data_IF_517787084658
#
_entry.id   IF_517787084658
#
_cell.length_a   1.000
_cell.length_b   1.000
_cell.length_c   1.000
_cell.angle_alpha   90.00
_cell.angle_beta   90.00
_cell.angle_gamma   90.00
#
_symmetry.space_group_name_H-M   'P 1'
#
loop_
_entity.id
_entity.type
_entity.pdbx_description
1 polymer ?
#
# COMPACT_ATOMS: atom_id res chain seq x y z
N UNK A 1 -18.09 29.89 -7.47
CA UNK A 1 -17.07 28.52 -7.46
C UNK A 1 -16.19 28.02 -8.64
N UNK A 2 -15.89 28.75 -9.14
CA UNK A 2 -15.05 28.12 -10.81
C UNK A 2 -14.56 26.93 -10.93
N UNK A 3 -14.35 26.48 -12.25
CA UNK A 3 -13.82 25.09 -12.28
C UNK A 3 -12.31 25.11 -11.50
N UNK A 4 -11.63 26.79 -11.78
CA UNK A 4 -10.64 26.81 -11.50
C UNK A 4 -10.28 27.46 -10.16
N UNK A 5 -11.29 27.31 -9.32
CA UNK A 5 -11.40 27.89 -7.50
C UNK A 5 -11.16 26.82 -6.82
N UNK A 6 -12.25 25.69 -7.72
CA UNK A 6 -12.22 24.00 -7.21
C UNK A 6 -10.53 23.34 -7.16
N UNK A 7 -10.16 23.70 -8.07
CA UNK A 7 -8.79 22.95 -8.75
C UNK A 7 -7.66 23.79 -7.81
N UNK A 8 -7.63 24.88 -7.46
CA UNK A 8 -6.61 25.74 -6.66
C UNK A 8 -6.94 24.99 -5.38
N UNK A 9 -8.14 25.23 -4.76
CA UNK A 9 -8.49 24.52 -3.21
C UNK A 9 -7.72 22.88 -3.30
N UNK A 10 -8.26 22.50 -4.06
CA UNK A 10 -7.63 20.48 -4.20
C UNK A 10 -6.20 20.76 -4.22
N UNK A 11 -5.72 21.25 -4.97
CA UNK A 11 -4.21 21.71 -4.97
C UNK A 11 -3.63 22.40 -3.50
N UNK A 12 -4.14 23.36 -3.16
CA UNK A 12 -3.53 23.51 -1.91
C UNK A 12 -3.91 22.47 -0.82
N UNK A 13 -5.37 21.87 -0.36
CA UNK A 13 -5.65 20.85 0.25
C UNK A 13 -4.67 19.64 0.32
N UNK A 14 -3.98 19.23 -1.04
CA UNK A 14 -2.91 17.77 -1.18
C UNK A 14 -1.59 18.36 -0.59
N UNK A 15 -1.31 19.61 -1.63
CA UNK A 15 -0.20 20.26 -0.70
C UNK A 15 0.45 20.26 0.85
N UNK A 16 -0.78 20.75 1.16
CA UNK A 16 -1.07 20.92 3.20
C UNK A 16 -0.53 19.19 3.40
N UNK A 17 -1.15 18.29 3.06
CA UNK A 17 -0.80 16.79 3.08
C UNK A 17 0.43 16.43 2.43
N UNK A 18 1.10 16.78 1.34
CA UNK A 18 2.33 16.77 1.02
C UNK A 18 3.44 16.94 1.75
N UNK A 19 3.08 18.21 2.46
CA UNK A 19 4.31 19.10 3.23
C UNK A 19 4.11 18.09 5.10
N UNK A 20 2.81 17.86 5.60
CA UNK A 20 2.77 17.34 6.06
C UNK A 20 3.51 15.80 6.49
N UNK A 21 3.26 15.24 5.31
CA UNK A 21 3.65 13.60 5.07
C UNK A 21 5.34 13.91 5.09
N UNK A 22 5.86 14.90 4.32
CA UNK A 22 6.98 15.13 4.27
C UNK A 22 8.07 15.29 5.70
N UNK A 23 7.55 16.38 6.31
CA UNK A 23 8.50 16.70 7.57
C UNK A 23 7.54 15.50 8.56
N UNK A 24 7.11 14.66 8.87
CA UNK A 24 6.31 14.18 10.07
C UNK A 24 6.15 12.18 10.14
N UNK A 25 6.14 12.37 8.66
CA UNK A 25 5.79 10.98 8.48
C UNK A 25 6.36 9.94 7.36
N UNK A 26 7.57 10.77 6.38
CA UNK A 26 8.54 10.50 5.84
C UNK A 26 9.83 10.21 6.81
N UNK A 27 9.81 10.12 7.75
CA UNK A 27 11.46 9.96 8.72
C UNK A 27 11.36 8.83 9.03
N UNK A 28 12.83 8.62 8.62
CA UNK A 28 13.84 7.23 8.40
C UNK A 28 12.91 6.49 9.78
N UNK A 29 13.22 6.66 11.30
CA UNK A 29 12.59 6.00 12.08
C UNK A 29 10.87 5.47 11.72
N UNK A 30 10.37 6.52 11.52
CA UNK A 30 8.95 6.25 11.40
C UNK A 30 8.39 5.21 10.33
N UNK A 31 9.06 5.36 9.72
CA UNK A 31 9.28 4.11 8.71
C UNK A 31 9.53 2.80 8.53
N UNK A 32 10.78 2.78 9.51
CA UNK A 32 10.97 1.79 10.23
C UNK A 32 10.36 1.02 11.21
N UNK A 33 10.29 1.88 12.01
CA UNK A 33 9.07 0.95 13.32
C UNK A 33 7.68 0.53 12.58
N UNK A 34 7.12 1.30 11.80
CA UNK A 34 6.01 0.91 10.93
C UNK A 34 6.58 -0.54 10.13
N UNK A 35 7.45 -0.78 9.49
CA UNK A 35 7.73 -1.57 9.32
C UNK A 35 7.77 -3.06 10.09
N UNK A 36 8.79 -2.49 11.10
CA UNK A 36 8.96 -3.62 11.98
C UNK A 36 7.89 -3.58 12.55
N UNK A 37 6.99 -3.04 12.88
CA UNK A 37 5.07 -3.35 13.69
C UNK A 37 4.95 -4.33 13.03
N UNK A 38 4.32 -3.89 11.41
CA UNK A 38 3.55 -4.83 10.48
C UNK A 38 4.51 -6.38 10.09
N UNK A 39 5.07 -5.97 10.27
CA UNK A 39 6.00 -7.56 9.91
C UNK A 39 5.97 -8.11 11.44
N UNK A 40 5.74 -8.21 12.31
CA UNK A 40 5.69 -8.68 13.54
C UNK A 40 3.75 -8.73 13.41
N UNK A 41 3.12 -7.80 13.42
CA UNK A 41 1.84 -8.17 12.94
C UNK A 41 1.14 -9.41 12.12
N UNK A 42 2.17 -9.65 10.87
CA UNK A 42 2.20 -10.27 10.04
C UNK A 42 1.93 -11.84 10.69
N UNK A 43 3.07 -11.95 11.40
CA UNK A 43 4.04 -13.23 11.73
C UNK A 43 2.71 -13.59 12.86
N UNK A 44 2.25 -12.91 13.65
CA UNK A 44 0.88 -13.23 14.68
C UNK A 44 -0.42 -13.69 13.94
N UNK A 45 -0.83 -12.28 12.99
CA UNK A 45 -1.65 -13.21 12.31
C UNK A 45 -2.06 -14.33 12.18
N UNK A 46 -0.51 -14.55 11.10
CA UNK A 46 -0.70 -15.51 10.44
C UNK A 46 -0.27 -16.50 11.41
N UNK A 47 0.24 -16.69 12.51
CA UNK A 47 0.08 -17.52 13.21
C UNK A 47 -1.25 -18.33 13.89
N UNK A 48 -2.17 -17.01 14.30
CA UNK A 48 -3.63 -17.35 14.68
C UNK A 48 -3.92 -17.87 13.34
N UNK A 49 -3.86 -17.37 12.79
CA UNK A 49 -4.93 -18.05 11.39
C UNK A 49 -4.59 -19.31 10.92
N UNK A 50 -3.36 -19.63 10.90
CA UNK A 50 -3.26 -21.41 10.99
C UNK A 50 -3.85 -22.23 12.15
N UNK A 51 -4.91 -21.69 13.12
CA UNK A 51 -5.71 -22.39 13.76
C UNK A 51 -6.66 -22.26 13.84
N UNK A 52 -7.00 -21.58 13.17
CA UNK A 52 -8.54 -21.13 12.70
C UNK A 52 -9.05 -21.11 11.22
N UNK A 53 -10.33 -21.62 11.48
CA UNK A 53 -11.07 -22.15 10.25
C UNK A 53 -11.44 -20.57 9.25
N UNK A 54 -10.77 -21.01 8.50
CA UNK A 54 -11.38 -19.45 7.12
C UNK A 54 -12.82 -19.40 7.16
N UNK A 55 -13.61 -18.50 7.44
CA UNK A 55 -14.93 -18.16 7.18
C UNK A 55 -15.49 -17.94 5.77
N UNK A 56 -14.68 -16.53 5.42
CA UNK A 56 -14.91 -16.51 4.08
C UNK A 56 -14.07 -16.67 3.10
N UNK A 57 -14.06 -17.20 2.17
CA UNK A 57 -13.28 -18.06 1.12
C UNK A 57 -13.72 -17.37 -0.42
N UNK A 58 -15.01 -16.85 -0.70
CA UNK A 58 -15.36 -16.40 -2.09
C UNK A 58 -15.41 -14.98 -1.91
N UNK A 59 -15.46 -14.07 -2.58
CA UNK A 59 -16.14 -12.81 -2.79
C UNK A 59 -17.24 -12.40 -2.61
N UNK A 60 -18.33 -13.28 -3.23
CA UNK A 60 -19.61 -13.35 -2.99
C UNK A 60 -20.13 -13.50 -1.03
N UNK A 61 -19.46 -13.75 -0.56
CA UNK A 61 -19.45 -14.05 1.01
C UNK A 61 -18.79 -12.69 1.59
N UNK A 62 -18.44 -12.10 0.81
CA UNK A 62 -18.15 -10.90 1.50
C UNK A 62 -19.50 -9.88 1.79
N UNK A 63 -20.05 -9.29 2.97
CA UNK A 63 -20.72 -8.16 3.11
C UNK A 63 -20.03 -6.88 2.83
N UNK A 64 -21.08 -6.09 2.72
CA UNK A 64 -20.25 -4.36 2.27
C UNK A 64 -19.82 -3.95 3.73
N UNK A 65 -20.23 -4.52 5.18
CA UNK A 65 -19.81 -3.71 6.14
C UNK A 65 -18.28 -4.63 6.35
N UNK A 66 -18.16 -5.68 6.38
CA UNK A 66 -16.72 -6.39 5.69
C UNK A 66 -15.70 -5.57 4.57
N UNK A 67 -16.49 -5.29 3.37
CA UNK A 67 -15.41 -4.27 2.87
C UNK A 67 -15.22 -3.17 3.49
N UNK A 68 -16.28 -2.35 4.36
CA UNK A 68 -15.79 -1.03 4.79
C UNK A 68 -14.67 -1.51 5.81
N UNK A 69 -14.96 -2.18 7.11
CA UNK A 69 -13.92 -2.61 8.06
C UNK A 69 -12.05 -2.32 7.22
N UNK A 70 -12.36 -3.19 5.97
CA UNK A 70 -11.13 -3.78 5.29
C UNK A 70 -10.70 -2.15 4.77
N UNK A 71 -11.58 -1.42 4.61
CA UNK A 71 -11.37 0.05 4.05
C UNK A 71 -10.73 1.16 4.91
N UNK A 72 -10.96 0.31 6.44
CA UNK A 72 -10.67 0.95 7.65
C UNK A 72 -9.16 0.46 7.45
N UNK A 73 -9.06 -0.46 7.94
CA UNK A 73 -7.64 -1.29 7.80
C UNK A 73 -6.77 -1.01 6.87
N UNK A 74 -7.37 -0.54 5.61
CA UNK A 74 -6.09 0.47 4.39
C UNK A 74 -6.46 1.71 4.90
N UNK A 75 -6.71 2.24 5.51
CA UNK A 75 -6.37 3.79 5.89
C UNK A 75 -5.28 4.05 7.04
N UNK A 76 -4.90 3.12 8.01
CA UNK A 76 -3.85 2.84 8.57
C UNK A 76 -2.55 2.68 7.13
N UNK A 77 -3.10 3.05 6.27
CA UNK A 77 -1.89 3.11 5.27
C UNK A 77 -0.83 4.22 4.95
N UNK A 78 -2.14 5.37 5.60
CA UNK A 78 -1.79 6.32 5.43
C UNK A 78 -0.07 7.07 6.39
N UNK A 79 -0.07 6.21 7.24
CA UNK A 79 1.24 6.40 7.82
C UNK A 79 2.61 5.34 6.41
N UNK A 80 3.81 6.09 6.40
CA UNK A 80 4.53 5.55 5.66
C UNK A 80 5.29 4.60 6.30
N UNK A 81 5.24 3.28 5.41
CA UNK A 81 5.83 1.87 5.77
C UNK A 81 5.07 0.68 6.34
N UNK A 82 3.82 1.35 6.52
CA UNK A 82 2.46 0.29 6.85
C UNK A 82 2.29 -1.03 6.01
N UNK A 83 2.45 -0.21 4.05
CA UNK A 83 2.27 -1.08 3.29
C UNK A 83 0.31 -1.33 3.05
N UNK A 84 -0.20 -0.56 1.92
CA UNK A 84 -1.60 -0.33 1.82
C UNK A 84 -2.24 -1.94 1.92
N UNK A 85 -1.55 -2.94 0.96
CA UNK A 85 -2.26 -4.45 0.52
C UNK A 85 -1.95 -5.01 2.20
N UNK A 86 -0.52 -4.77 2.84
CA UNK A 86 -0.28 -5.24 3.93
C UNK A 86 -1.30 -5.33 5.28
N UNK A 87 -1.74 -4.02 5.40
CA UNK A 87 -3.02 -3.26 6.26
C UNK A 87 -3.92 -4.43 5.90
N UNK A 88 -4.34 -4.12 4.61
CA UNK A 88 -5.76 -5.02 4.05
C UNK A 88 -6.22 -6.40 4.35
N UNK A 89 -4.77 -7.16 4.01
CA UNK A 89 -4.52 -8.44 4.02
C UNK A 89 -4.39 -8.86 5.84
N UNK A 90 -3.69 -7.91 6.69
CA UNK A 90 -4.06 -8.00 7.98
C UNK A 90 -5.11 -8.10 9.14
N UNK A 91 -5.88 -6.85 8.54
CA UNK A 91 -7.40 -7.06 8.70
C UNK A 91 -8.15 -8.07 8.58
N UNK A 92 -8.03 -8.39 6.99
CA UNK A 92 -8.73 -9.52 6.35
C UNK A 92 -8.18 -10.55 7.09
N UNK A 93 -7.28 -10.88 7.28
CA UNK A 93 -7.13 -12.31 8.33
C UNK A 93 -7.49 -12.56 9.51
N UNK A 94 -7.45 -11.79 10.22
CA UNK A 94 -8.20 -10.46 11.46
C UNK A 94 -9.35 -10.86 11.67
N UNK A 95 -9.85 -10.68 10.18
CA UNK A 95 -12.03 -10.94 10.18
C UNK A 95 -12.21 -12.56 10.00
N UNK A 96 -11.18 -13.25 9.39
CA UNK A 96 -11.39 -14.71 9.36
C UNK A 96 -11.52 -14.77 7.90
N UNK A 97 -10.92 -14.01 6.87
CA UNK A 97 -11.21 -13.84 5.74
C UNK A 97 -9.78 -14.71 4.98
N UNK A 98 -10.08 -15.90 4.00
CA UNK A 98 -9.10 -16.63 3.88
C UNK A 98 -7.72 -15.79 3.16
N UNK A 99 -6.84 -16.21 2.89
CA UNK A 99 -5.07 -15.88 2.42
C UNK A 99 -5.48 -14.98 0.97
N UNK A 100 -6.04 -15.56 0.21
CA UNK A 100 -6.23 -15.89 -1.22
C UNK A 100 -6.81 -14.61 -1.35
N UNK A 101 -8.50 -14.67 -0.45
CA UNK A 101 -9.37 -13.82 -0.69
C UNK A 101 -8.61 -11.98 -0.31
N UNK A 102 -8.24 -12.03 0.81
CA UNK A 102 -7.72 -10.81 1.62
C UNK A 102 -6.49 -10.31 0.62
N UNK A 103 -5.66 -11.07 -0.18
CA UNK A 103 -5.08 -10.62 -1.06
C UNK A 103 -5.48 -10.48 -2.38
N UNK A 104 -6.63 -10.95 -3.13
CA UNK A 104 -7.74 -10.55 -3.99
C UNK A 104 -7.82 -9.11 -4.02
N UNK A 105 -8.69 -9.09 -2.73
CA UNK A 105 -9.33 -7.87 -2.60
C UNK A 105 -8.67 -6.89 -2.18
N UNK A 106 -7.49 -6.72 -1.54
CA UNK A 106 -6.47 -5.75 -1.58
C UNK A 106 -5.74 -5.31 -2.66
N UNK A 107 -6.13 -5.99 -3.75
CA UNK A 107 -5.75 -5.38 -5.30
C UNK A 107 -6.84 -5.07 -5.95
N UNK A 108 -8.08 -5.52 -5.46
CA UNK A 108 -9.35 -4.58 -6.57
C UNK A 108 -9.47 -3.12 -5.46
N UNK A 109 -9.26 -2.92 -4.28
CA UNK A 109 -9.13 -1.94 -3.49
C UNK A 109 -8.55 -1.21 -3.81
N UNK A 110 -7.31 -1.36 -4.86
CA UNK A 110 -5.79 -0.33 -5.17
C UNK A 110 -6.06 0.53 -6.23
N UNK A 111 -7.33 -0.10 -7.38
CA UNK A 111 -7.52 0.48 -8.48
C UNK A 111 -8.35 1.57 -8.42
N UNK A 112 -9.45 2.06 -7.23
CA UNK A 112 -10.06 3.03 -7.43
C UNK A 112 -9.15 4.24 -6.71
N UNK A 113 -8.60 3.64 -5.72
CA UNK A 113 -7.70 5.02 -4.92
C UNK A 113 -6.40 5.16 -6.23
N UNK A 114 -5.51 4.04 -6.85
CA UNK A 114 -4.72 4.76 -8.02
C UNK A 114 -5.58 5.40 -9.26
N UNK A 115 -6.27 5.00 -9.55
CA UNK A 115 -7.09 5.76 -10.40
C UNK A 115 -7.47 7.28 -9.79
N UNK A 116 -7.68 7.39 -8.72
CA UNK A 116 -7.89 9.13 -7.97
C UNK A 116 -6.60 9.49 -8.05
N UNK A 117 -5.42 8.98 -7.29
CA UNK A 117 -4.43 9.99 -7.31
C UNK A 117 -3.41 10.27 -8.72
N UNK A 118 -4.05 9.07 -9.79
CA UNK A 118 -3.03 9.38 -11.15
C UNK A 118 -4.66 10.67 -11.82
N UNK A 119 -5.38 10.83 -11.55
CA UNK A 119 -6.38 11.94 -11.68
C UNK A 119 -5.81 13.78 -11.28
N UNK A 120 -6.18 13.16 -10.13
CA UNK A 120 -5.23 14.48 -9.28
C UNK A 120 -4.27 15.06 -9.24
N UNK A 121 -2.88 13.92 -9.99
CA UNK A 121 -2.07 14.63 -10.33
C UNK A 121 -1.90 14.80 -11.61
N UNK A 122 -2.68 14.34 -12.85
CA UNK A 122 -2.61 15.01 -14.05
C UNK A 122 -3.53 16.19 -14.12
N UNK A 123 -4.12 16.76 -12.87
CA UNK A 123 -5.04 18.16 -12.89
C UNK A 123 -3.63 18.83 -11.95
N UNK A 124 -3.13 18.35 -11.21
CA UNK A 124 -2.10 19.09 -10.93
C UNK A 124 -0.53 19.57 -11.91
N UNK A 125 -0.39 18.47 -12.57
CA UNK A 125 0.51 18.87 -13.58
C UNK A 125 0.57 19.60 -15.22
N UNK A 126 -0.97 19.47 -14.93
CA UNK A 126 -1.55 20.01 -16.24
C UNK A 126 -1.56 19.18 -17.46
N UNK A 127 -1.57 19.73 -18.78
CA UNK A 127 -1.91 18.94 -20.05
C UNK A 127 -0.91 18.94 -21.21
N UNK A 128 0.12 19.73 -19.99
CA UNK A 128 1.48 20.42 -20.93
C UNK A 128 2.22 19.80 -20.49
N UNK A 129 2.27 18.15 -22.05
CA UNK A 129 3.37 17.25 -22.23
C UNK A 129 4.14 17.52 -23.40
N UNK A 130 5.54 17.40 -23.61
CA UNK A 130 5.85 17.38 -25.03
C UNK A 130 5.33 15.93 -25.49
N UNK A 131 5.06 15.80 -26.83
CA UNK A 131 5.08 14.53 -27.69
C UNK A 131 6.35 13.29 -26.93
N UNK A 132 7.57 13.71 -26.71
CA UNK A 132 8.45 12.99 -26.01
C UNK A 132 7.82 12.26 -24.68
N UNK A 133 7.66 12.96 -24.11
CA UNK A 133 6.92 12.85 -22.41
C UNK A 133 5.62 11.69 -22.30
N UNK A 134 5.10 12.38 -23.28
CA UNK A 134 3.80 11.59 -23.62
C UNK A 134 3.96 9.88 -24.16
N UNK A 135 4.86 9.74 -24.87
CA UNK A 135 5.71 8.78 -25.74
C UNK A 135 5.82 7.70 -24.22
N UNK A 136 7.05 8.19 -23.81
CA UNK A 136 7.43 8.03 -22.28
C UNK A 136 6.46 7.00 -21.47
N UNK A 137 5.48 8.00 -21.35
CA UNK A 137 4.56 7.95 -20.52
C UNK A 137 3.32 6.15 -20.84
N UNK A 138 3.39 6.59 -22.03
CA UNK A 138 3.10 5.23 -22.11
C UNK A 138 3.29 4.32 -22.43
N UNK A 139 4.94 4.46 -22.78
CA UNK A 139 5.79 2.82 -23.24
C UNK A 139 5.75 2.73 -21.40
N UNK A 140 6.21 3.16 -20.72
CA UNK A 140 6.37 3.41 -18.82
C UNK A 140 4.92 2.16 -18.88
N UNK A 141 3.49 2.66 -18.79
CA UNK A 141 2.56 2.24 -18.63
C UNK A 141 2.87 0.80 -19.31
N UNK A 142 2.41 0.40 -20.66
CA UNK A 142 2.23 -0.90 -21.17
C UNK A 142 3.37 -1.67 -20.54
N UNK A 143 4.44 -1.36 -20.50
CA UNK A 143 5.94 -1.67 -19.55
C UNK A 143 5.30 -2.48 -18.04
N UNK A 144 4.77 -1.22 -17.12
CA UNK A 144 4.04 -1.63 -15.87
C UNK A 144 2.96 -3.15 -15.76
N UNK A 145 2.38 -2.18 -16.88
CA UNK A 145 1.01 -3.42 -16.73
C UNK A 145 1.41 -4.73 -17.31
N UNK A 146 2.48 -4.80 -18.17
CA UNK A 146 3.16 -6.32 -18.11
C UNK A 146 3.89 -6.92 -17.28
N UNK A 147 4.47 -5.89 -16.63
CA UNK A 147 5.62 -6.74 -15.50
C UNK A 147 4.69 -7.34 -14.60
N UNK A 148 3.44 -5.79 -14.14
CA UNK A 148 2.14 -6.27 -12.84
C UNK A 148 1.67 -7.57 -13.31
N UNK A 149 0.99 -8.04 -14.12
CA UNK A 149 0.81 -9.10 -14.72
C UNK A 149 1.08 -10.39 -13.76
N UNK A 150 3.04 -10.04 -14.78
CA UNK A 150 3.53 -11.79 -14.50
C UNK A 150 3.60 -11.94 -12.78
N UNK A 151 3.80 -10.82 -11.83
CA UNK A 151 4.03 -10.83 -10.60
C UNK A 151 2.82 -11.03 -10.18
N UNK A 152 1.43 -10.46 -9.87
CA UNK A 152 0.26 -11.08 -9.95
C UNK A 152 0.08 -12.71 -9.87
N UNK A 153 0.25 -13.02 -10.76
CA UNK A 153 0.15 -14.38 -11.19
C UNK A 153 1.04 -15.19 -10.57
N UNK A 154 2.37 -14.47 -9.95
CA UNK A 154 3.45 -15.43 -9.52
C UNK A 154 3.03 -15.39 -8.04
N UNK A 155 2.34 -14.40 -7.96
CA UNK A 155 2.27 -14.04 -6.12
C UNK A 155 1.19 -14.93 -5.64
N UNK A 156 0.31 -14.78 -6.64
CA UNK A 156 -1.30 -15.39 -6.43
C UNK A 156 -1.24 -16.87 -6.14
N UNK A 157 -0.12 -17.25 -7.26
CA UNK A 157 0.15 -18.81 -6.87
C UNK A 157 1.16 -19.40 -5.70
N UNK A 158 1.87 -18.21 -5.45
CA UNK A 158 2.90 -18.40 -4.21
C UNK A 158 1.74 -18.46 -3.11
N UNK A 159 0.73 -17.35 -2.99
CA UNK A 159 -0.15 -17.24 -1.56
C UNK A 159 -0.90 -18.56 -1.57
N UNK A 160 -1.48 -19.48 -2.41
CA UNK A 160 -2.03 -20.37 -2.67
C UNK A 160 -1.30 -21.85 -1.59
N UNK A 161 0.06 -21.39 -1.89
CA UNK A 161 0.79 -22.99 -1.49
C UNK A 161 1.35 -22.73 -0.22
N UNK A 162 1.57 -21.10 0.42
CA UNK A 162 2.60 -20.45 1.61
C UNK A 162 2.07 -19.70 2.62
N UNK A 163 2.23 -19.43 3.62
CA UNK A 163 1.41 -18.28 4.25
C UNK A 163 2.16 -16.61 4.32
N UNK A 164 1.97 -16.05 4.83
CA UNK A 164 2.71 -14.53 4.70
C UNK A 164 3.56 -13.99 5.38
N UNK A 165 3.86 -15.23 6.60
CA UNK A 165 4.99 -15.08 7.57
C UNK A 165 6.57 -14.68 6.86
N UNK A 166 6.81 -15.23 5.88
CA UNK A 166 7.83 -14.21 4.97
C UNK A 166 7.89 -13.03 4.52
N UNK A 167 6.40 -12.38 4.29
CA UNK A 167 6.61 -11.41 3.88
C UNK A 167 6.88 -10.29 5.65
N UNK A 168 6.70 -10.63 6.26
CA UNK A 168 6.28 -10.91 7.96
C UNK A 168 8.06 -10.14 8.27
N UNK A 169 9.06 -10.98 8.45
CA UNK A 169 10.64 -11.15 8.40
C UNK A 169 10.84 -10.30 7.20
N UNK A 170 10.70 -10.63 5.97
CA UNK A 170 11.29 -9.58 5.21
C UNK A 170 11.10 -8.02 5.48
N UNK A 171 10.19 -7.56 6.17
CA UNK A 171 9.56 -6.08 6.34
C UNK A 171 10.32 -5.63 7.97
N UNK A 172 10.84 -6.91 8.79
CA UNK A 172 11.63 -7.00 10.11
C UNK A 172 13.10 -6.57 9.82
N UNK A 173 13.82 -7.18 8.60
CA UNK A 173 15.28 -7.57 8.17
C UNK A 173 15.12 -5.81 7.61
N UNK A 174 14.36 -5.19 6.65
CA UNK A 174 14.20 -3.77 6.09
C UNK A 174 14.15 -3.38 6.92
N UNK A 175 13.69 -2.85 7.93
CA UNK A 175 12.91 -1.87 8.81
C UNK A 175 14.49 -1.89 9.94
N UNK A 176 15.36 -2.77 10.09
CA UNK A 176 16.35 -3.12 11.35
C UNK A 176 17.28 -2.28 10.24
N UNK A 177 17.43 -3.09 8.92
CA UNK A 177 18.56 -1.83 8.30
C UNK A 177 18.05 -0.64 7.40
N UNK A 178 17.01 -0.07 7.79
CA UNK A 178 16.85 1.35 7.74
C UNK A 178 17.29 2.28 8.98
N UNK A 179 17.31 1.53 10.37
CA UNK A 179 17.61 1.88 11.32
C UNK A 179 19.46 2.15 11.35
N UNK A 180 19.76 0.99 10.79
CA UNK A 180 21.31 1.49 10.95
C UNK A 180 21.63 1.87 10.16
N UNK A 181 20.96 2.18 8.79
CA UNK A 181 21.21 3.19 7.61
C UNK A 181 21.35 4.86 8.36
N UNK A 182 20.01 4.88 9.08
CA UNK A 182 19.70 6.23 9.19
C UNK A 182 20.44 6.45 10.61
N UNK A 183 21.34 5.91 11.55
CA UNK A 183 22.03 5.97 12.68
C UNK A 183 23.16 6.04 11.95
N UNK A 184 23.73 5.50 11.31
CA UNK A 184 24.80 5.67 10.48
C UNK A 184 25.18 6.81 10.11
N UNK A 185 24.35 7.28 8.95
CA UNK A 185 23.92 8.50 8.61
C UNK A 185 23.61 9.81 9.52
N UNK A 186 23.28 9.64 10.49
CA UNK A 186 23.20 10.56 11.81
C UNK A 186 24.86 10.57 12.23
N UNK A 187 25.42 9.74 12.71
CA UNK A 187 26.91 9.94 13.03
C UNK A 187 27.46 10.44 12.21
N UNK A 188 27.75 10.15 10.68
CA UNK A 188 28.48 10.58 9.76
C UNK A 188 28.52 12.33 9.66
N UNK A 189 26.60 13.11 10.20
CA UNK A 189 26.53 14.19 9.55
C UNK A 189 27.25 14.95 10.95
N UNK A 190 27.58 14.28 12.35
CA UNK A 190 28.48 15.15 12.84
C UNK A 190 29.99 15.00 13.21
#
# INVERSE_FOLDING_TARGET
MTINDIQEEIIEEFSALDDWMDKYAHNGPVIAVALIVYGILFILVENRNEKREEKIKKLSQLSYVDALKLGLFQSLAIVPGTSRSGATIVGGLTMGISRRLAAEFSFFMSIPIMFGWSVIKLIKFGMHYSVLEFVELIFGMVVACFVSIIVIKFLMGYIKKNNFKIFGYYRIVLGLIVIVVFIAKTLASN
#
